data_IF_759466632875
#
_entry.id   IF_759466632875
#
_cell.length_a   1.000
_cell.length_b   1.000
_cell.length_c   1.000
_cell.angle_alpha   90.00
_cell.angle_beta   90.00
_cell.angle_gamma   90.00
#
_symmetry.space_group_name_H-M   'P 1'
#
loop_
_entity.id
_entity.type
_entity.pdbx_description
1 polymer ?
#
# COMPACT_ATOMS: atom_id res chain seq x y z
N UNK A 1 -16.98 -43.09 29.81
CA UNK A 1 -16.58 -41.44 29.99
C UNK A 1 -15.49 -40.87 29.48
N UNK A 2 -14.28 -41.68 29.45
CA UNK A 2 -12.98 -40.76 28.75
C UNK A 2 -13.14 -40.74 26.98
N UNK A 3 -14.06 -41.81 26.23
CA UNK A 3 -13.98 -41.95 24.65
C UNK A 3 -14.92 -40.74 24.47
N UNK A 4 -15.77 -40.14 25.19
CA UNK A 4 -16.84 -38.57 24.71
C UNK A 4 -15.61 -37.63 24.73
N UNK A 5 -14.94 -37.24 25.68
CA UNK A 5 -14.04 -36.43 25.94
C UNK A 5 -12.77 -36.25 24.91
N UNK A 6 -12.51 -37.56 24.70
CA UNK A 6 -11.18 -37.37 23.21
C UNK A 6 -12.28 -37.26 21.66
N UNK A 7 -13.45 -37.57 21.40
CA UNK A 7 -14.17 -37.32 20.33
C UNK A 7 -14.55 -35.49 20.24
N UNK A 8 -14.76 -34.96 21.36
CA UNK A 8 -14.95 -33.44 22.03
C UNK A 8 -14.16 -32.55 21.48
N UNK A 9 -12.96 -33.25 22.37
CA UNK A 9 -11.64 -32.08 21.71
C UNK A 9 -11.58 -32.19 20.04
N UNK A 10 -11.46 -33.72 19.79
CA UNK A 10 -10.98 -33.74 18.22
C UNK A 10 -12.07 -32.81 17.16
N UNK A 11 -13.12 -32.53 17.40
CA UNK A 11 -14.31 -32.12 16.68
C UNK A 11 -14.17 -30.59 16.83
N UNK A 12 -13.61 -30.13 18.33
CA UNK A 12 -13.50 -28.37 18.53
C UNK A 12 -12.35 -28.26 18.15
N UNK A 13 -11.10 -28.77 17.93
CA UNK A 13 -10.41 -28.64 17.27
C UNK A 13 -10.31 -28.24 15.70
N UNK A 14 -10.87 -29.10 14.85
CA UNK A 14 -11.06 -29.06 13.61
C UNK A 14 -12.11 -28.18 13.20
N UNK A 15 -13.04 -27.69 14.11
CA UNK A 15 -13.71 -26.40 13.88
C UNK A 15 -12.94 -25.18 13.73
N UNK A 16 -12.21 -25.11 15.29
CA UNK A 16 -11.02 -23.76 15.54
C UNK A 16 -10.45 -23.79 14.29
N UNK A 17 -9.37 -25.08 13.79
CA UNK A 17 -8.82 -24.86 11.97
C UNK A 17 -9.92 -24.32 10.61
N UNK A 18 -10.68 -25.18 11.03
CA UNK A 18 -11.46 -24.02 9.61
C UNK A 18 -12.35 -23.23 9.68
N UNK A 19 -12.49 -22.58 11.10
CA UNK A 19 -12.72 -20.93 11.47
C UNK A 19 -11.97 -19.90 11.25
N UNK A 20 -10.31 -21.10 11.88
CA UNK A 20 -9.12 -20.19 11.48
C UNK A 20 -9.13 -19.88 9.32
N UNK A 21 -8.76 -21.02 9.35
CA UNK A 21 -8.77 -20.90 7.05
C UNK A 21 -9.85 -20.32 7.06
N UNK A 22 -11.12 -20.17 7.01
CA UNK A 22 -12.25 -19.45 6.87
C UNK A 22 -11.82 -17.65 6.91
N UNK A 23 -11.40 -17.68 8.20
CA UNK A 23 -10.73 -15.74 8.66
C UNK A 23 -9.46 -15.80 7.82
N UNK A 24 -8.34 -16.33 7.42
CA UNK A 24 -7.59 -15.79 6.86
C UNK A 24 -8.01 -16.21 5.76
N UNK A 25 -8.87 -16.93 4.96
CA UNK A 25 -9.34 -16.67 3.76
C UNK A 25 -10.05 -15.28 3.18
N UNK A 26 -11.12 -15.18 4.23
CA UNK A 26 -11.47 -14.17 3.77
C UNK A 26 -10.72 -12.55 3.76
N UNK A 27 -9.43 -12.77 5.27
CA UNK A 27 -8.64 -11.73 4.91
C UNK A 27 -8.09 -11.53 3.58
N UNK A 28 -7.56 -12.90 3.11
CA UNK A 28 -7.04 -13.04 1.89
C UNK A 28 -7.68 -12.52 0.50
N UNK A 29 -8.92 -12.66 0.37
CA UNK A 29 -9.90 -12.10 -0.60
C UNK A 29 -10.19 -10.56 -0.29
N UNK A 30 -10.24 -10.11 0.76
CA UNK A 30 -10.38 -8.51 1.14
C UNK A 30 -9.30 -7.43 0.42
N UNK A 31 -8.01 -8.28 0.80
CA UNK A 31 -6.87 -7.75 0.05
C UNK A 31 -6.76 -8.15 -1.29
N UNK A 32 -6.76 -8.69 -1.94
CA UNK A 32 -6.69 -9.60 -3.08
C UNK A 32 -8.29 -8.81 -4.16
N UNK A 33 -9.42 -8.37 -3.51
CA UNK A 33 -9.97 -7.26 -4.00
C UNK A 33 -9.47 -5.87 -3.58
N UNK A 34 -8.60 -5.31 -3.06
CA UNK A 34 -8.34 -4.15 -2.68
C UNK A 34 -6.75 -4.18 -3.69
N UNK A 35 -6.23 -5.22 -4.00
CA UNK A 35 -5.27 -5.10 -5.07
C UNK A 35 -5.67 -4.78 -6.56
N UNK A 36 -6.92 -5.55 -6.20
CA UNK A 36 -8.10 -5.51 -7.78
C UNK A 36 -8.27 -4.33 -8.00
N UNK A 37 -9.09 -3.27 -7.18
CA UNK A 37 -9.40 -2.36 -7.44
C UNK A 37 -8.40 -1.14 -7.68
N UNK A 38 -7.47 -1.44 -6.74
CA UNK A 38 -6.14 -0.65 -6.93
C UNK A 38 -5.37 -0.44 -8.48
N UNK A 39 -5.18 -1.35 -9.00
CA UNK A 39 -4.45 -2.02 -10.63
C UNK A 39 -5.41 -2.04 -11.22
N UNK A 40 -6.99 -2.24 -11.37
CA UNK A 40 -7.32 -1.62 -12.29
C UNK A 40 -7.84 0.01 -13.09
N UNK A 41 -7.29 0.76 -12.00
CA UNK A 41 -7.06 2.16 -12.28
C UNK A 41 -6.15 2.62 -13.44
N UNK A 42 -6.06 3.59 -14.06
CA UNK A 42 -4.79 3.93 -14.90
C UNK A 42 -3.46 4.42 -13.88
N UNK A 43 -2.35 3.81 -14.26
CA UNK A 43 -1.24 3.36 -13.43
C UNK A 43 -0.91 5.64 -13.58
N UNK A 44 -1.07 6.20 -14.60
CA UNK A 44 -1.02 7.70 -14.75
C UNK A 44 -1.08 8.50 -13.55
N UNK A 45 -0.13 9.16 -12.81
CA UNK A 45 -0.42 9.76 -11.89
C UNK A 45 -1.97 10.98 -12.32
N UNK A 46 -2.77 10.75 -11.16
CA UNK A 46 -4.05 11.62 -11.22
C UNK A 46 -3.33 13.26 -10.50
N UNK A 47 -3.22 14.44 -11.17
CA UNK A 47 -2.75 15.47 -10.83
C UNK A 47 -4.06 16.19 -10.34
N UNK A 48 -3.80 16.52 -8.76
CA UNK A 48 -4.72 17.20 -8.09
C UNK A 48 -4.17 18.87 -7.83
N UNK A 49 -5.23 19.84 -7.60
CA UNK A 49 -4.59 21.14 -7.35
C UNK A 49 -2.86 21.40 -6.39
N UNK A 50 -3.12 20.65 -5.55
CA UNK A 50 -2.16 20.31 -4.63
C UNK A 50 -0.33 19.78 -4.88
N UNK A 51 -0.82 19.07 -5.91
CA UNK A 51 0.25 17.74 -6.63
C UNK A 51 1.44 18.54 -6.99
N UNK A 52 1.70 19.95 -7.21
CA UNK A 52 2.92 21.03 -7.13
C UNK A 52 3.33 21.45 -6.60
N UNK A 53 2.59 21.43 -4.98
CA UNK A 53 3.45 21.92 -3.37
C UNK A 53 4.11 20.65 -2.95
N UNK A 54 4.13 19.54 -3.65
CA UNK A 54 4.99 18.56 -2.92
C UNK A 54 5.85 17.69 -4.79
N UNK A 55 5.42 17.90 -5.76
CA UNK A 55 5.93 17.40 -6.59
C UNK A 55 7.34 18.30 -7.23
N UNK A 56 6.60 19.48 -7.19
CA UNK A 56 7.62 20.69 -7.33
C UNK A 56 8.84 20.76 -7.06
N UNK A 57 9.06 20.81 -5.75
CA UNK A 57 10.13 20.50 -4.89
C UNK A 57 10.83 19.47 -5.29
N UNK A 58 10.46 18.05 -5.17
CA UNK A 58 11.31 16.88 -5.96
C UNK A 58 11.92 16.90 -7.93
N UNK A 59 11.11 17.56 -7.86
CA UNK A 59 11.59 18.18 -9.26
C UNK A 59 12.88 18.61 -9.70
N UNK A 60 12.65 19.87 -9.01
CA UNK A 60 13.35 20.87 -8.31
C UNK A 60 15.01 20.05 -8.12
N UNK A 61 14.75 18.76 -7.05
CA UNK A 61 16.06 18.22 -6.97
C UNK A 61 16.79 17.41 -7.64
N UNK A 62 15.42 16.83 -8.39
CA UNK A 62 16.00 15.95 -9.68
C UNK A 62 17.26 16.64 -10.72
N UNK A 63 16.61 18.32 -10.64
CA UNK A 63 17.75 19.11 -12.05
C UNK A 63 18.65 19.32 -11.12
N UNK A 64 18.97 19.12 -9.80
CA UNK A 64 20.55 20.06 -9.47
C UNK A 64 20.02 21.32 -8.84
N UNK A 65 19.06 21.44 -8.66
CA UNK A 65 18.67 22.14 -7.36
C UNK A 65 18.38 22.16 -6.05
N UNK A 66 18.21 23.01 -5.00
CA UNK A 66 18.25 22.33 -3.57
C UNK A 66 16.04 21.97 -3.64
N UNK A 67 15.99 21.72 -2.70
CA UNK A 67 14.54 21.18 -2.00
C UNK A 67 14.08 22.91 -1.92
N UNK A 68 12.95 23.13 -3.03
CA UNK A 68 12.64 24.20 -2.61
C UNK A 68 11.46 24.16 -1.34
N UNK A 69 11.36 25.05 -0.14
CA UNK A 69 10.35 25.09 0.65
C UNK A 69 8.88 25.79 0.35
N UNK A 70 8.53 24.91 -0.25
CA UNK A 70 7.05 25.65 -0.57
C UNK A 70 5.92 25.77 0.70
N UNK A 71 5.06 26.60 0.33
CA UNK A 71 4.04 26.48 1.97
C UNK A 71 4.25 26.05 2.93
N UNK A 72 5.83 26.03 3.48
CA UNK A 72 5.84 25.60 4.85
C UNK A 72 5.67 23.99 5.19
N UNK A 73 5.48 23.22 4.23
CA UNK A 73 5.74 21.82 4.20
C UNK A 73 6.52 21.04 4.34
N UNK A 74 6.89 19.97 5.07
CA UNK A 74 8.15 19.41 5.23
C UNK A 74 8.62 18.15 4.36
N UNK A 75 9.89 18.57 4.14
CA UNK A 75 10.47 17.93 2.97
C UNK A 75 10.54 16.12 2.46
N UNK A 76 10.20 15.77 3.76
CA UNK A 76 9.77 14.43 3.64
C UNK A 76 9.40 13.75 2.59
N UNK A 77 7.83 14.14 2.25
CA UNK A 77 7.11 13.52 1.42
C UNK A 77 7.84 14.13 -0.37
N UNK A 78 8.28 15.21 -0.37
CA UNK A 78 8.80 15.29 -1.72
C UNK A 78 10.18 14.43 -1.60
N UNK A 79 10.81 14.53 -0.50
CA UNK A 79 12.33 13.55 -0.57
C UNK A 79 12.26 12.27 -1.36
N UNK A 80 10.77 11.75 -0.91
CA UNK A 80 10.77 10.48 -0.96
C UNK A 80 9.74 10.07 -2.31
N UNK A 81 9.17 11.48 -2.77
CA UNK A 81 9.03 11.63 -4.19
C UNK A 81 10.22 11.56 -5.67
N UNK A 82 11.72 12.24 -4.48
CA UNK A 82 12.80 12.52 -5.58
C UNK A 82 12.99 11.30 -5.72
N UNK A 83 13.30 10.45 -4.13
CA UNK A 83 13.94 9.06 -4.25
C UNK A 83 13.18 8.46 -5.39
N UNK A 84 12.03 7.68 -5.33
CA UNK A 84 10.96 7.08 -6.89
C UNK A 84 11.03 7.65 -7.74
N UNK A 85 11.33 8.61 -8.30
CA UNK A 85 11.60 9.55 -9.55
C UNK A 85 13.40 9.57 -10.56
N UNK A 86 14.10 9.31 -9.06
CA UNK A 86 15.63 8.92 -9.17
C UNK A 86 15.78 7.65 -9.53
N UNK A 87 15.31 6.98 -8.82
CA UNK A 87 15.40 5.43 -9.10
C UNK A 87 14.61 4.87 -10.12
N UNK A 88 13.91 5.22 -10.48
CA UNK A 88 12.58 4.39 -11.64
C UNK A 88 12.45 5.62 -12.68
N UNK A 89 12.79 6.90 -12.92
CA UNK A 89 12.92 7.84 -13.97
C UNK A 89 11.47 7.58 -14.84
N UNK A 90 10.40 7.33 -13.78
CA UNK A 90 8.80 7.47 -14.52
C UNK A 90 7.90 7.84 -13.08
N UNK A 91 6.94 8.55 -13.60
CA UNK A 91 5.88 9.17 -12.13
C UNK A 91 5.07 7.93 -12.24
N UNK A 92 4.93 7.12 -13.12
CA UNK A 92 4.10 5.71 -12.20
C UNK A 92 4.36 5.22 -11.31
N UNK A 93 5.65 5.15 -10.89
CA UNK A 93 6.35 4.56 -10.31
C UNK A 93 5.66 5.35 -8.83
N UNK A 94 5.08 6.06 -9.05
CA UNK A 94 4.56 7.02 -7.84
C UNK A 94 3.32 6.58 -7.21
N UNK A 95 2.28 5.97 -8.21
CA UNK A 95 1.24 5.72 -8.62
C UNK A 95 0.89 4.47 -7.86
N UNK A 96 2.36 3.44 -8.67
CA UNK A 96 2.40 1.94 -8.06
C UNK A 96 2.60 2.23 -6.80
N UNK A 97 3.98 2.38 -6.36
CA UNK A 97 4.00 2.72 -4.91
C UNK A 97 2.53 3.73 -3.73
N UNK A 98 1.89 4.10 -4.36
CA UNK A 98 1.07 4.40 -3.45
C UNK A 98 -0.12 3.34 -3.33
N UNK A 99 -0.04 2.77 -4.48
CA UNK A 99 -0.88 1.25 -4.69
C UNK A 99 -0.36 0.46 -3.59
N UNK A 100 0.81 0.32 -3.34
CA UNK A 100 1.52 -0.87 -2.68
C UNK A 100 1.28 -0.23 -1.05
N UNK A 101 1.57 1.33 -0.77
CA UNK A 101 1.19 1.53 0.51
C UNK A 101 -0.44 1.34 0.92
N UNK A 102 -1.18 2.14 0.11
CA UNK A 102 -2.75 1.54 0.40
C UNK A 102 -2.54 0.46 1.09
N UNK A 103 -2.55 -0.72 0.75
CA UNK A 103 -2.15 -1.83 1.31
C UNK A 103 -1.46 -2.35 2.51
N UNK A 104 -0.64 -1.63 2.83
CA UNK A 104 -0.10 -1.48 4.48
C UNK A 104 -0.86 -0.90 5.47
#
# INVERSE_FOLDING_TARGET
MIAQLASNQSFRLGEDSLWRLFYWALIALVFAGAIWQRFRLPLDPIADPDTWGYLSPALRKLTGAEFGHTNGRNFAYPGFLFLLLRLFADFRAITITQHFLGLL
#
